data_IF_069711972126
#
_entry.id   IF_069711972126
#
_cell.length_a   1.000
_cell.length_b   1.000
_cell.length_c   1.000
_cell.angle_alpha   90.00
_cell.angle_beta   90.00
_cell.angle_gamma   90.00
#
_symmetry.space_group_name_H-M   'P 1'
#
loop_
_entity.id
_entity.type
_entity.pdbx_description
1 polymer ?
#
# COMPACT_ATOMS: atom_id res chain seq x y z
N UNK A 1 -17.45 7.59 -8.89
CA UNK A 1 -18.32 6.53 -8.20
C UNK A 1 -16.90 6.50 -8.15
N UNK A 2 -16.33 5.91 -6.69
CA UNK A 2 -15.16 5.55 -6.44
C UNK A 2 -14.62 3.85 -6.97
N UNK A 3 -13.55 3.93 -6.78
CA UNK A 3 -12.39 2.80 -7.50
C UNK A 3 -12.90 1.71 -6.40
N UNK A 4 -12.58 0.44 -7.31
CA UNK A 4 -12.79 -0.74 -6.79
C UNK A 4 -11.46 -1.16 -6.01
N UNK A 5 -11.66 -1.62 -4.33
CA UNK A 5 -11.27 -2.25 -3.34
C UNK A 5 -10.93 -3.87 -3.53
N UNK A 6 -9.77 -3.91 -5.22
CA UNK A 6 -9.45 -5.41 -5.58
C UNK A 6 -8.62 -5.92 -5.28
N UNK A 7 -8.45 -6.92 -3.84
CA UNK A 7 -7.16 -7.38 -3.98
C UNK A 7 -7.37 -8.43 -5.63
N UNK A 8 -7.04 -8.14 -6.98
CA UNK A 8 -6.99 -8.63 -8.38
C UNK A 8 -6.29 -8.11 -9.39
N UNK A 9 -5.73 -9.14 -10.03
CA UNK A 9 -5.10 -8.26 -11.38
C UNK A 9 -5.80 -7.84 -11.87
N UNK A 10 -5.82 -6.68 -12.31
CA UNK A 10 -5.97 -5.53 -13.27
C UNK A 10 -5.67 -6.03 -14.58
N UNK A 11 -4.66 -7.09 -14.73
CA UNK A 11 -3.73 -7.29 -16.07
C UNK A 11 -4.70 -8.27 -16.84
N UNK A 12 -5.77 -8.88 -16.39
CA UNK A 12 -6.73 -9.88 -17.07
C UNK A 12 -8.24 -9.37 -16.90
N UNK A 13 -8.13 -8.12 -17.06
CA UNK A 13 -9.55 -7.50 -17.02
C UNK A 13 -10.39 -7.34 -16.26
N UNK A 14 -9.83 -7.76 -15.10
CA UNK A 14 -10.90 -8.29 -13.72
C UNK A 14 -11.41 -9.65 -13.91
N UNK A 15 -10.83 -10.51 -14.64
CA UNK A 15 -11.51 -11.68 -14.93
C UNK A 15 -10.61 -12.83 -13.37
N UNK A 16 -9.40 -12.24 -13.09
CA UNK A 16 -8.88 -12.87 -12.26
C UNK A 16 -9.33 -12.48 -10.85
N UNK A 17 -9.86 -13.41 -10.36
CA UNK A 17 -10.16 -13.37 -8.80
C UNK A 17 -8.98 -13.86 -8.07
N UNK A 18 -8.84 -13.54 -6.84
CA UNK A 18 -8.05 -13.89 -5.55
C UNK A 18 -8.34 -15.30 -5.20
N UNK A 19 -7.64 -16.22 -5.34
CA UNK A 19 -8.10 -17.64 -4.98
C UNK A 19 -8.10 -17.24 -3.01
N UNK A 20 -8.78 -18.18 -2.81
CA UNK A 20 -9.05 -18.70 -0.77
C UNK A 20 -7.79 -18.75 -0.75
N UNK A 21 -7.51 -18.21 0.42
CA UNK A 21 -6.64 -18.54 1.48
C UNK A 21 -5.72 -19.38 1.95
N UNK A 22 -7.08 -20.63 2.48
CA UNK A 22 -6.93 -21.97 2.51
C UNK A 22 -6.59 -23.00 1.37
N UNK A 23 -7.06 -22.15 0.07
CA UNK A 23 -6.54 -23.00 -1.09
C UNK A 23 -5.57 -22.88 -1.83
N UNK A 24 -4.89 -21.78 -0.92
CA UNK A 24 -3.15 -21.74 -1.71
C UNK A 24 -2.33 -21.83 -0.36
N UNK A 25 -2.75 -21.82 0.57
CA UNK A 25 -2.50 -23.28 1.99
C UNK A 25 -1.90 -24.53 1.65
N UNK A 26 -3.22 -24.80 1.28
CA UNK A 26 -3.02 -25.94 0.84
C UNK A 26 -2.35 -26.44 -0.25
N UNK A 27 -2.22 -25.73 -1.17
CA UNK A 27 -1.97 -25.88 -2.41
C UNK A 27 -0.03 -25.19 -2.58
N UNK A 28 0.28 -24.68 -1.45
CA UNK A 28 1.71 -24.22 -1.82
C UNK A 28 2.21 -23.99 0.05
N UNK A 29 3.40 -24.30 -0.01
CA UNK A 29 4.04 -24.72 1.35
C UNK A 29 4.54 -23.70 1.84
N UNK A 30 3.49 -22.43 2.01
CA UNK A 30 3.47 -21.22 2.89
C UNK A 30 2.50 -20.96 3.46
N UNK A 31 2.33 -20.18 4.47
CA UNK A 31 1.00 -19.85 5.05
C UNK A 31 1.00 -18.01 5.02
N UNK A 32 -0.12 -17.45 4.66
CA UNK A 32 -1.10 -16.33 4.65
C UNK A 32 -1.47 -15.83 5.88
N UNK A 33 -0.12 -14.98 6.90
CA UNK A 33 -0.63 -14.63 8.25
C UNK A 33 -1.48 -13.44 7.96
N UNK A 34 -1.39 -12.47 7.08
CA UNK A 34 -2.52 -11.23 7.04
C UNK A 34 -2.54 -11.23 5.19
N UNK A 35 -3.53 -10.49 5.57
CA UNK A 35 -3.97 -10.61 3.37
C UNK A 35 -5.45 -9.42 3.71
N UNK A 36 -4.91 -7.91 3.84
CA UNK A 36 -6.28 -6.80 4.53
C UNK A 36 -6.02 -5.58 3.74
N UNK A 37 -6.91 -5.15 3.38
CA UNK A 37 -7.14 -3.72 2.99
C UNK A 37 -5.75 -2.33 3.44
N UNK A 38 -5.63 -2.12 3.13
CA UNK A 38 -4.18 -0.71 3.82
C UNK A 38 -4.81 0.37 4.13
N UNK A 39 -4.85 0.89 5.41
CA UNK A 39 -5.60 1.93 5.73
C UNK A 39 -4.50 3.39 4.88
N UNK A 40 -4.85 4.34 4.31
CA UNK A 40 -4.63 5.62 3.68
C UNK A 40 -3.76 5.23 2.20
N UNK A 41 -4.26 4.28 2.15
CA UNK A 41 -3.56 3.44 0.67
C UNK A 41 -4.25 4.71 -0.58
N UNK A 42 -5.25 4.11 -0.55
CA UNK A 42 -6.08 4.85 -1.59
C UNK A 42 -6.05 6.52 -1.87
N UNK A 43 -5.86 7.06 -3.07
CA UNK A 43 -5.71 8.29 -3.44
C UNK A 43 -7.21 8.63 -3.33
N UNK A 44 -6.97 10.15 -2.77
CA UNK A 44 -7.90 11.27 -2.19
C UNK A 44 -8.44 11.72 -3.44
N UNK A 45 -10.04 12.27 -3.44
CA UNK A 45 -10.48 12.67 -4.28
C UNK A 45 -11.88 12.52 -3.79
N UNK A 46 -12.64 13.43 -4.71
CA UNK A 46 -14.19 13.62 -4.64
C UNK A 46 -14.47 12.32 -4.78
N UNK A 47 -13.84 11.39 -5.78
CA UNK A 47 -13.90 9.73 -5.93
C UNK A 47 -12.77 9.28 -5.20
N UNK A 48 -12.37 8.43 -4.48
CA UNK A 48 -11.18 7.85 -4.01
C UNK A 48 -11.19 6.92 -4.99
N UNK A 49 -9.54 6.72 -5.33
CA UNK A 49 -8.83 5.44 -5.78
C UNK A 49 -9.24 3.49 -5.34
N UNK A 50 -8.72 2.97 -5.83
CA UNK A 50 -9.07 1.75 -5.43
C UNK A 50 -8.11 1.46 -4.03
N UNK A 51 -8.76 0.78 -3.17
CA UNK A 51 -7.03 0.53 -1.75
C UNK A 51 -6.24 -0.60 -2.23
N UNK A 52 -4.92 0.03 -1.85
CA UNK A 52 -3.73 -1.56 -1.64
C UNK A 52 -4.50 -1.88 -0.67
N UNK A 53 -3.69 -2.97 -0.82
CA UNK A 53 -3.40 -4.52 0.30
C UNK A 53 -2.08 -4.82 1.09
N UNK A 54 -1.70 -5.00 2.16
CA UNK A 54 -0.90 -5.50 2.52
C UNK A 54 -1.30 -7.11 2.87
N UNK A 55 -0.15 -7.70 2.20
CA UNK A 55 -0.02 -9.46 2.07
C UNK A 55 1.36 -9.80 2.79
N UNK A 56 1.08 -10.68 3.88
CA UNK A 56 2.29 -11.31 5.04
C UNK A 56 2.19 -12.75 4.26
N UNK A 57 3.53 -13.35 4.14
CA UNK A 57 3.25 -14.65 3.55
C UNK A 57 4.68 -15.16 4.63
N UNK A 58 4.52 -16.47 4.77
CA UNK A 58 6.22 -17.17 5.58
C UNK A 58 5.89 -18.12 5.16
N UNK A 59 7.29 -19.05 5.20
CA UNK A 59 7.43 -20.80 4.97
C UNK A 59 6.25 -21.47 5.95
N UNK A 60 5.43 -22.28 5.76
CA UNK A 60 4.86 -23.19 6.75
C UNK A 60 5.71 -24.07 6.97
N UNK A 61 6.47 -24.58 6.44
CA UNK A 61 7.74 -25.47 7.30
C UNK A 61 9.08 -25.65 6.35
N UNK A 62 10.53 -25.80 6.84
CA UNK A 62 11.58 -25.39 5.81
C UNK A 62 12.01 -24.48 5.45
N UNK A 63 12.68 -24.04 3.68
CA UNK A 63 12.68 -23.35 3.33
C UNK A 63 11.65 -22.82 2.01
N UNK A 64 11.48 -21.60 2.08
CA UNK A 64 10.67 -21.42 1.21
C UNK A 64 11.60 -20.50 0.10
N UNK A 65 11.33 -20.98 -1.34
CA UNK A 65 11.94 -19.92 -2.21
C UNK A 65 11.46 -19.14 -3.18
N UNK A 66 11.19 -17.87 -3.17
CA UNK A 66 9.92 -17.01 -3.26
C UNK A 66 10.85 -16.30 -4.42
N UNK A 67 10.02 -15.86 -5.22
CA UNK A 67 10.37 -14.63 -6.34
C UNK A 67 8.84 -13.67 -6.37
N UNK A 68 8.64 -12.38 -5.81
CA UNK A 68 8.29 -11.57 -5.97
C UNK A 68 8.31 -10.12 -6.72
N UNK A 69 7.64 -10.52 -7.99
CA UNK A 69 7.49 -9.58 -8.83
C UNK A 69 6.39 -8.15 -8.46
N UNK A 70 7.03 -7.36 -8.77
CA UNK A 70 5.83 -6.21 -7.87
C UNK A 70 6.47 -4.81 -8.41
N UNK A 71 6.07 -3.81 -9.36
CA UNK A 71 6.57 -2.20 -9.93
C UNK A 71 5.38 -1.40 -9.08
N UNK A 72 5.92 0.36 -8.88
CA UNK A 72 4.73 1.25 -8.56
C UNK A 72 5.47 1.51 -7.23
N UNK A 73 6.71 1.23 -6.56
CA UNK A 73 7.45 1.75 -5.35
C UNK A 73 7.60 2.99 -5.40
N UNK A 74 8.36 3.71 -7.00
CA UNK A 74 8.53 4.51 -6.75
C UNK A 74 7.96 5.52 -7.84
N UNK A 75 6.58 5.13 -8.65
CA UNK A 75 6.29 5.55 -9.08
C UNK A 75 4.71 5.74 -8.76
N UNK A 76 4.02 6.08 -7.72
CA UNK A 76 2.65 5.29 -7.26
C UNK A 76 1.75 5.85 -8.78
N UNK A 77 0.56 5.50 -8.32
CA UNK A 77 -1.16 5.70 -9.37
C UNK A 77 -1.01 7.22 -8.86
N UNK A 78 -1.07 8.22 -10.34
CA UNK A 78 -0.99 9.24 -10.35
C UNK A 78 -2.58 9.74 -9.95
N UNK A 79 -3.06 10.84 -9.30
CA UNK A 79 -4.59 11.10 -9.48
C UNK A 79 -5.01 12.18 -10.54
N UNK A 80 -6.36 12.47 -10.93
CA UNK A 80 -6.76 13.33 -11.91
C UNK A 80 -7.52 13.82 -11.11
N UNK A 81 -7.40 15.23 -12.01
CA UNK A 81 -8.23 16.31 -12.27
C UNK A 81 -8.58 17.11 -10.30
N UNK A 82 -7.18 16.99 -10.13
CA UNK A 82 -6.99 17.97 -8.71
C UNK A 82 -7.55 16.18 -7.70
N UNK A 83 -7.38 15.29 -8.15
CA UNK A 83 -7.12 14.04 -7.26
C UNK A 83 -5.70 13.52 -6.54
N UNK A 84 -5.67 13.25 -5.59
CA UNK A 84 -4.17 12.86 -4.94
C UNK A 84 -4.10 11.49 -5.11
N UNK A 85 -2.58 11.34 -5.75
CA UNK A 85 -2.27 9.80 -5.65
C UNK A 85 -2.23 8.51 -4.92
N UNK A 86 -1.93 7.08 -5.00
CA UNK A 86 -2.20 6.34 -4.18
C UNK A 86 -0.73 6.35 -3.33
N UNK A 87 -0.46 5.78 -2.58
CA UNK A 87 0.33 5.75 -1.22
C UNK A 87 1.73 5.26 -2.10
N UNK A 88 1.30 4.09 -3.37
CA UNK A 88 2.37 3.56 -3.99
C UNK A 88 2.78 2.13 -3.17
N UNK A 89 3.82 1.54 -3.55
CA UNK A 89 3.81 0.18 -2.34
C UNK A 89 5.84 -0.21 -2.29
N UNK A 90 5.53 -1.22 -2.05
CA UNK A 90 6.57 -1.33 -1.45
C UNK A 90 6.77 -3.01 -0.65
N UNK A 91 7.91 -3.83 -1.21
CA UNK A 91 7.89 -5.10 -0.48
C UNK A 91 9.29 -4.96 0.39
N UNK A 92 9.35 -6.06 1.53
CA UNK A 92 10.48 -6.49 1.97
C UNK A 92 10.11 -8.01 2.52
N UNK A 93 12.22 -8.24 3.26
CA UNK A 93 12.32 -9.38 3.61
C UNK A 93 12.14 -8.85 5.40
N UNK A 94 11.61 -9.89 6.18
CA UNK A 94 11.83 -9.29 7.85
C UNK A 94 12.21 -10.74 8.20
N UNK A 95 13.51 -10.40 8.79
CA UNK A 95 14.21 -12.32 9.34
C UNK A 95 13.59 -12.55 10.45
N UNK A 96 14.10 -13.52 11.53
CA UNK A 96 13.87 -13.47 13.25
C UNK A 96 13.93 -12.47 14.07
N UNK A 97 15.36 -12.07 13.97
CA UNK A 97 15.95 -10.73 14.44
C UNK A 97 15.18 -9.27 13.90
N UNK A 98 14.36 -8.88 13.57
CA UNK A 98 13.57 -8.17 13.12
C UNK A 98 14.26 -7.35 12.11
N UNK A 99 15.43 -7.85 11.44
CA UNK A 99 16.34 -7.28 10.72
C UNK A 99 15.11 -7.37 9.20
N UNK A 100 15.10 -5.57 8.57
CA UNK A 100 14.25 -5.67 7.16
C UNK A 100 14.97 -5.43 6.01
N UNK A 101 14.88 -6.30 4.76
CA UNK A 101 15.50 -5.56 3.83
C UNK A 101 14.34 -5.31 2.23
N UNK A 102 14.40 -4.22 2.03
CA UNK A 102 13.80 -3.61 1.32
C UNK A 102 13.83 -3.81 -0.36
N UNK A 103 12.81 -4.54 -0.91
CA UNK A 103 13.50 -4.65 -2.51
C UNK A 103 12.35 -3.54 -3.25
N UNK A 104 13.29 -2.75 -4.18
CA UNK A 104 12.89 -2.02 -4.97
C UNK A 104 12.64 -2.63 -6.51
N UNK A 105 13.51 -3.65 -6.98
CA UNK A 105 13.72 -4.42 -8.08
C UNK A 105 13.97 -5.59 -7.26
N UNK A 106 13.58 -6.99 -7.95
CA UNK A 106 13.75 -8.37 -7.28
C UNK A 106 13.49 -9.39 -8.60
N UNK A 107 15.30 -8.83 -8.57
CA UNK A 107 15.83 -9.77 -10.24
C UNK A 107 16.03 -11.43 -9.87
N UNK A 108 15.99 -11.26 -8.56
CA UNK A 108 16.38 -12.61 -8.54
C UNK A 108 15.78 -13.63 -7.20
N UNK A 109 15.71 -14.85 -7.17
CA UNK A 109 14.15 -15.74 -6.16
C UNK A 109 15.15 -15.67 -4.83
N UNK A 110 14.67 -15.06 -3.81
CA UNK A 110 15.47 -15.44 -2.43
C UNK A 110 14.60 -16.14 -1.77
N UNK A 111 15.47 -16.50 -0.48
CA UNK A 111 15.09 -17.89 0.36
C UNK A 111 14.67 -17.23 1.58
N UNK A 112 13.93 -17.90 2.26
CA UNK A 112 12.70 -17.50 3.84
C UNK A 112 13.10 -18.59 4.06
N UNK A 113 13.76 -18.54 5.38
CA UNK A 113 13.60 -19.52 6.38
C UNK A 113 12.33 -19.56 7.55
N UNK A 114 11.85 -20.77 8.19
CA UNK A 114 10.84 -20.57 9.29
C UNK A 114 10.76 -19.65 10.14
N UNK A 115 9.55 -18.65 10.57
CA UNK A 115 9.67 -17.26 10.85
C UNK A 115 9.83 -16.29 10.17
N UNK A 116 10.60 -16.71 9.51
CA UNK A 116 11.11 -14.76 8.15
C UNK A 116 10.09 -14.61 7.42
N UNK A 117 9.50 -13.56 7.27
CA UNK A 117 8.26 -13.18 6.54
C UNK A 117 8.89 -12.20 5.46
N UNK A 118 7.64 -12.39 4.43
CA UNK A 118 7.16 -11.93 3.23
C UNK A 118 6.50 -10.71 3.50
N UNK A 119 6.66 -8.87 3.20
CA UNK A 119 5.53 -8.44 3.98
C UNK A 119 5.57 -8.05 1.84
N UNK A 120 4.33 -7.35 1.16
CA UNK A 120 4.35 -7.08 0.16
C UNK A 120 2.87 -6.20 0.60
N UNK A 121 3.18 -4.60 0.22
CA UNK A 121 2.11 -3.79 0.01
C UNK A 121 1.94 -3.05 -1.25
N UNK A 122 0.79 -3.16 -1.68
CA UNK A 122 0.13 -3.07 -2.90
C UNK A 122 -0.05 -1.50 -3.14
N UNK A 123 0.12 -1.26 -4.28
CA UNK A 123 -0.18 0.56 -3.94
C UNK A 123 -1.93 0.63 -4.16
N UNK A 124 -1.99 1.64 -4.04
CA UNK A 124 -3.69 2.34 -4.07
C UNK A 124 -3.65 3.10 -5.80
N UNK A 125 -5.15 2.91 -5.93
CA UNK A 125 -5.13 3.93 -7.43
C UNK A 125 -5.16 4.85 -6.58
N UNK A 126 -4.95 6.08 -8.02
CA UNK A 126 -5.00 7.44 -7.59
C UNK A 126 -6.63 7.67 -7.17
N UNK A 127 -6.85 8.87 -6.58
CA UNK A 127 -8.02 9.59 -6.70
C UNK A 127 -8.70 10.51 -7.80
N UNK A 128 -9.33 11.07 -7.91
CA UNK A 128 -10.77 11.78 -9.47
C UNK A 128 -11.08 12.91 -8.25
N UNK A 129 -11.17 14.57 -8.89
CA UNK A 129 -11.36 15.72 -8.73
C UNK A 129 -11.42 15.77 -6.98
N UNK A 130 -11.26 17.15 -6.50
CA UNK A 130 -11.32 17.80 -5.25
C UNK A 130 -11.19 17.26 -4.13
N UNK A 131 -10.61 16.72 -3.29
CA UNK A 131 -11.03 15.69 -1.89
C UNK A 131 -11.54 16.57 -1.52
N UNK A 132 -12.15 17.97 -1.16
CA UNK A 132 -12.66 18.87 -0.41
C UNK A 132 -14.48 18.79 -1.05
N UNK A 133 -14.49 18.44 -2.32
CA UNK A 133 -15.75 17.95 -2.59
C UNK A 133 -16.37 17.04 -2.23
N UNK A 134 -16.05 15.77 -1.73
CA UNK A 134 -16.14 15.12 -1.34
C UNK A 134 -17.45 15.14 -0.28
N UNK A 135 -18.51 14.56 -0.17
CA UNK A 135 -19.22 14.74 0.85
C UNK A 135 -18.58 14.55 2.60
N UNK A 136 -19.16 15.09 3.15
CA UNK A 136 -18.90 14.78 4.74
C UNK A 136 -18.65 13.67 5.25
N UNK A 137 -19.85 13.13 5.34
CA UNK A 137 -21.04 12.24 5.63
C UNK A 137 -20.15 10.95 5.01
N UNK A 138 -19.62 10.71 3.63
CA UNK A 138 -19.27 10.00 3.17
C UNK A 138 -17.78 9.37 3.95
N UNK A 139 -16.66 10.56 4.23
CA UNK A 139 -15.75 10.66 4.73
C UNK A 139 -15.49 9.98 6.50
N UNK A 140 -16.68 10.58 6.85
CA UNK A 140 -16.95 9.57 8.42
C UNK A 140 -17.13 8.41 7.83
N UNK A 141 -18.04 7.46 6.81
CA UNK A 141 -17.90 6.33 6.80
C UNK A 141 -16.41 5.90 6.47
N UNK A 142 -15.79 6.38 5.60
CA UNK A 142 -14.34 5.56 5.31
C UNK A 142 -13.71 5.64 5.97
N UNK A 143 -13.94 6.84 7.53
CA UNK A 143 -12.88 5.97 8.35
C UNK A 143 -13.29 5.77 9.56
N UNK A 144 -14.24 5.51 9.34
CA UNK A 144 -15.34 4.55 10.52
C UNK A 144 -15.30 2.98 10.05
N UNK A 145 -15.16 3.03 8.56
CA UNK A 145 -15.20 1.33 7.91
C UNK A 145 -13.43 1.10 7.50
N UNK A 146 -11.62 1.88 8.01
CA UNK A 146 -10.73 1.49 8.30
C UNK A 146 -10.84 1.92 6.72
N UNK A 147 -11.19 2.70 6.04
CA UNK A 147 -10.07 2.34 4.23
C UNK A 147 -9.48 3.98 4.58
N UNK A 148 -9.98 4.97 6.12
CA UNK A 148 -8.93 6.27 5.89
C UNK A 148 -8.63 6.47 7.49
N UNK A 149 -7.42 7.06 8.04
CA UNK A 149 -7.24 7.46 9.24
C UNK A 149 -8.00 8.65 9.53
N UNK A 150 -8.36 9.11 10.20
CA UNK A 150 -8.92 10.54 11.29
C UNK A 150 -8.07 11.51 10.55
N UNK A 151 -6.96 11.38 10.67
CA UNK A 151 -5.46 12.12 9.87
C UNK A 151 -5.76 12.60 9.36
N UNK A 152 -5.80 11.64 7.54
CA UNK A 152 -6.36 11.72 7.02
C UNK A 152 -7.43 12.49 6.30
N UNK A 153 -8.68 12.10 7.13
CA UNK A 153 -9.50 12.90 7.16
C UNK A 153 -9.55 14.32 7.04
N UNK A 154 -9.14 14.78 7.98
CA UNK A 154 -8.69 16.31 8.26
C UNK A 154 -7.99 16.50 6.71
N UNK A 155 -6.18 16.18 7.42
CA UNK A 155 -5.24 16.59 5.78
C UNK A 155 -5.74 16.63 4.64
N UNK A 156 -6.66 15.32 3.70
CA UNK A 156 -6.76 15.07 2.59
C UNK A 156 -7.82 15.99 2.30
N UNK A 157 -9.18 15.48 3.30
CA UNK A 157 -10.07 16.06 3.11
C UNK A 157 -10.73 17.18 3.88
N UNK A 158 -10.25 17.71 4.50
CA UNK A 158 -10.54 19.03 5.02
C UNK A 158 -11.98 18.68 6.13
N UNK A 159 -11.99 17.18 7.06
CA UNK A 159 -12.99 16.65 7.53
C UNK A 159 -12.43 16.35 8.86
N UNK A 160 -13.11 17.26 9.86
CA UNK A 160 -12.50 17.44 11.27
C UNK A 160 -13.71 16.27 12.09
N UNK A 161 -13.18 15.49 12.42
CA UNK A 161 -14.13 14.25 13.31
C UNK A 161 -13.33 14.34 14.56
N UNK A 162 -14.57 13.72 15.38
CA UNK A 162 -14.15 14.02 16.90
C UNK A 162 -13.45 12.19 17.13
N UNK A 163 -11.90 12.63 17.88
CA UNK A 163 -11.15 10.72 18.21
C UNK A 163 -11.80 10.10 18.66
N UNK A 164 -12.56 10.35 19.72
CA UNK A 164 -13.87 9.38 20.42
C UNK A 164 -14.64 8.75 20.10
N UNK A 165 -15.62 9.79 19.21
CA UNK A 165 -17.34 9.18 18.75
C UNK A 165 -17.26 9.05 17.31
N UNK A 166 -15.87 9.58 16.69
CA UNK A 166 -15.70 10.02 15.26
C UNK A 166 -17.04 10.64 14.72
N UNK A 167 -17.83 11.96 15.72
CA UNK A 167 -18.71 12.82 14.94
C UNK A 167 -18.22 13.62 14.43
N UNK A 168 -18.88 13.97 13.48
CA UNK A 168 -18.62 15.30 12.35
C UNK A 168 -18.30 16.98 13.43
N UNK A 169 -17.28 17.29 13.39
CA UNK A 169 -17.81 18.97 13.45
C UNK A 169 -17.57 19.64 12.71
N UNK A 170 -18.53 20.08 12.36
CA UNK A 170 -19.56 21.06 11.08
C UNK A 170 -18.60 22.01 10.88
N UNK A 171 -18.57 22.81 11.90
CA UNK A 171 -17.70 24.50 12.49
C UNK A 171 -16.18 24.45 12.18
N UNK A 172 -15.69 23.48 12.45
CA UNK A 172 -14.18 23.21 12.23
C UNK A 172 -14.06 22.88 10.82
N UNK A 173 -14.79 21.94 10.24
CA UNK A 173 -14.92 21.24 8.84
C UNK A 173 -14.61 22.49 8.04
N UNK A 174 -16.39 23.34 8.07
CA UNK A 174 -16.44 24.07 7.11
C UNK A 174 -15.32 25.28 7.50
N UNK A 175 -14.48 25.96 8.60
CA UNK A 175 -13.24 26.42 8.43
C UNK A 175 -12.13 25.86 7.88
N UNK A 176 -12.19 24.83 8.06
CA UNK A 176 -10.89 23.39 7.87
C UNK A 176 -10.65 24.20 6.20
N UNK A 177 -12.15 23.51 5.64
CA UNK A 177 -12.36 23.58 3.85
C UNK A 177 -11.85 24.87 3.31
N UNK A 178 -12.71 25.94 4.13
CA UNK A 178 -12.68 27.54 3.66
C UNK A 178 -10.92 27.32 3.90
N UNK A 179 -10.18 27.70 4.83
CA UNK A 179 -9.06 27.88 4.99
C UNK A 179 -7.69 26.84 4.08
N UNK A 180 -8.00 26.00 3.46
CA UNK A 180 -7.46 25.08 2.55
C UNK A 180 -7.28 25.67 1.21
N UNK A 181 -8.68 25.52 0.57
CA UNK A 181 -9.75 26.81 -0.64
C UNK A 181 -8.67 27.66 -0.83
N UNK A 182 -8.83 28.82 0.64
CA UNK A 182 -7.92 29.88 0.43
C UNK A 182 -6.41 29.76 0.01
N UNK A 183 -5.78 28.70 0.85
CA UNK A 183 -4.35 28.78 0.38
C UNK A 183 -3.96 27.90 -0.60
N UNK A 184 -4.75 27.16 -1.13
CA UNK A 184 -4.49 26.63 -2.69
C UNK A 184 -5.01 27.55 -3.46
N UNK A 185 -2.95 27.65 -4.08
CA UNK A 185 -3.29 28.81 -5.35
C UNK A 185 -3.29 27.02 -6.10
N UNK A 186 -3.80 27.22 -7.72
CA UNK A 186 -4.49 26.00 -8.93
C UNK A 186 -3.19 25.19 -9.07
N UNK A 187 -2.33 24.72 -7.97
CA UNK A 187 -1.24 23.35 -8.45
C UNK A 187 -1.79 22.55 -9.21
N UNK A 188 -2.36 22.25 -10.40
CA UNK A 188 -2.23 21.14 -10.74
C UNK A 188 -0.98 19.97 -10.35
N UNK A 189 -1.55 18.98 -9.31
CA UNK A 189 -0.53 18.32 -9.24
C UNK A 189 -0.53 17.51 -10.16
N UNK A 190 1.04 17.94 -9.56
CA UNK A 190 2.03 17.27 -10.82
C UNK A 190 1.90 15.88 -10.82
N UNK A 191 1.86 15.16 -11.62
CA UNK A 191 2.30 13.65 -11.80
C UNK A 191 3.88 13.55 -10.71
N UNK A 192 3.62 12.22 -9.95
CA UNK A 192 5.13 12.54 -9.44
C UNK A 192 5.59 11.98 -10.23
N UNK A 193 7.12 12.61 -10.01
CA UNK A 193 8.25 12.49 -10.81
C UNK A 193 8.91 11.32 -10.94
N UNK A 194 9.08 10.73 -12.45
CA UNK A 194 10.14 9.09 -11.97
C UNK A 194 11.06 9.07 -11.04
N UNK A 195 10.89 8.41 -9.88
CA UNK A 195 11.64 8.40 -8.90
C UNK A 195 10.92 8.62 -7.90
N UNK A 196 9.69 9.23 -7.64
CA UNK A 196 8.74 10.26 -6.70
C UNK A 196 8.31 9.57 -5.25
N UNK A 197 8.18 8.36 -5.26
CA UNK A 197 7.73 7.81 -4.50
C UNK A 197 8.42 7.38 -3.41
N UNK A 198 7.79 8.23 -2.06
CA UNK A 198 8.31 8.33 -1.22
C UNK A 198 7.60 7.23 -0.03
N UNK A 199 6.23 6.69 -0.18
CA UNK A 199 5.87 5.66 0.34
C UNK A 199 6.64 5.01 1.28
N UNK A 200 7.69 4.12 0.67
CA UNK A 200 8.01 2.83 1.18
C UNK A 200 8.84 3.44 2.31
N UNK A 201 9.46 4.77 2.20
CA UNK A 201 10.33 5.64 3.44
C UNK A 201 9.80 5.38 4.60
N UNK A 202 8.62 6.01 4.28
CA UNK A 202 7.33 5.88 5.86
C UNK A 202 7.53 4.40 6.72
N UNK A 203 7.77 3.60 5.70
CA UNK A 203 7.72 2.13 6.21
C UNK A 203 9.53 1.43 6.63
N UNK A 204 10.40 2.22 6.24
CA UNK A 204 11.55 2.06 6.63
C UNK A 204 11.86 2.57 7.82
N UNK A 205 12.79 1.85 8.59
CA UNK A 205 13.09 2.11 10.01
C UNK A 205 14.60 2.08 10.01
N UNK A 206 15.40 3.00 11.30
CA UNK A 206 16.68 2.56 12.02
C UNK A 206 17.05 1.23 11.65
N UNK A 207 18.02 0.93 10.92
CA UNK A 207 18.91 -0.54 10.57
C UNK A 207 17.93 -1.19 9.25
N UNK A 208 17.11 -1.16 8.55
CA UNK A 208 16.41 -1.38 7.53
C UNK A 208 17.75 -1.37 6.45
N UNK A 209 17.67 -2.14 5.30
CA UNK A 209 18.95 -2.39 4.24
C UNK A 209 18.04 -2.06 3.01
N UNK A 210 18.28 -1.15 2.04
CA UNK A 210 17.85 -1.24 0.85
C UNK A 210 18.80 -2.07 0.04
N UNK A 211 17.88 -3.24 -0.79
CA UNK A 211 18.65 -4.32 -2.14
C UNK A 211 18.55 -3.67 -3.04
N UNK A 212 19.66 -3.03 -3.38
CA UNK A 212 19.05 -2.35 -4.70
C UNK A 212 19.36 -3.68 -6.13
N UNK A 213 20.17 -4.48 -5.72
CA UNK A 213 20.68 -5.02 -6.60
C UNK A 213 21.36 -6.99 -5.72
N UNK A 214 20.19 -7.83 -6.04
CA UNK A 214 21.03 -8.80 -5.52
C UNK A 214 21.64 -9.92 -6.57
N UNK A 215 22.84 -9.86 -6.40
CA UNK A 215 23.87 -11.33 -6.43
C UNK A 215 22.77 -12.55 -5.64
N UNK A 216 22.17 -13.19 -6.49
CA UNK A 216 21.09 -14.58 -5.84
C UNK A 216 21.53 -14.69 -4.29
N UNK A 217 20.81 -14.27 -3.11
CA UNK A 217 21.10 -14.76 -1.84
C UNK A 217 21.29 -16.49 -1.61
N UNK A 218 20.67 -17.40 -2.24
CA UNK A 218 21.02 -18.49 -2.43
C UNK A 218 22.63 -18.89 -3.33
N UNK A 219 23.34 -18.15 -3.85
CA UNK A 219 25.25 -18.12 -3.87
C UNK A 219 25.40 -17.76 -2.68
N UNK A 220 25.06 -16.76 -1.84
CA UNK A 220 25.29 -16.44 -0.39
C UNK A 220 24.94 -17.00 0.36
N UNK A 221 24.54 -18.25 0.42
CA UNK A 221 24.30 -19.46 1.81
C UNK A 221 24.42 -20.45 1.64
N UNK A 222 25.59 -20.69 0.27
CA UNK A 222 26.41 -22.09 -0.11
C UNK A 222 26.09 -22.73 -0.71
N UNK A 223 24.73 -22.40 -1.19
CA UNK A 223 23.68 -23.43 -1.77
C UNK A 223 23.86 -23.55 -2.81
N UNK A 224 23.99 -25.38 -3.37
CA UNK A 224 24.51 -25.45 -4.87
C UNK A 224 23.10 -25.56 -5.66
N UNK A 225 23.42 -25.29 -7.19
CA UNK A 225 22.52 -24.64 -7.96
C UNK A 225 21.70 -25.97 -8.07
N UNK A 226 22.54 -27.22 -7.65
CA UNK A 226 21.64 -28.68 -8.10
C UNK A 226 20.72 -28.91 -7.19
N UNK A 227 20.22 -28.52 -6.11
CA UNK A 227 18.81 -28.26 -4.93
C UNK A 227 17.53 -28.02 -5.81
N UNK A 228 17.34 -28.24 -7.17
CA UNK A 228 16.02 -27.70 -7.47
C UNK A 228 15.35 -28.95 -8.64
#
# INVERSE_FOLDING_TARGET
YDGWPLTQCVCALGGLQSESVEMVELLQPLFIKANQFLIDSAGAGKWIGGHGCETIVLPYHGLLYMKFEYEGTLNPPYGLFGGQPGNGGCKYKETVDGKRYFYMAHPSPDVFRENEQYVCISSGGGGYGDPMERSVSSVKNLVRDGYFSIETAESAFGVILDKSTLEIDEKATASCRRNKRLGQSSSIWLPVGPGEGLFWKTRFREGDELVQETTPTALQLGLSPEAR
#
